data_IF_602677620223
#
_entry.id   IF_602677620223
#
_cell.length_a   1.000
_cell.length_b   1.000
_cell.length_c   1.000
_cell.angle_alpha   90.00
_cell.angle_beta   90.00
_cell.angle_gamma   90.00
#
_symmetry.space_group_name_H-M   'P 1'
#
loop_
_entity.id
_entity.type
_entity.pdbx_description
1 polymer ?
#
# COMPACT_ATOMS: atom_id res chain seq x y z
N UNK A 1 -4.00 8.61 -10.41
CA UNK A 1 -2.37 8.55 -10.20
C UNK A 1 -1.23 9.79 -10.34
N UNK A 2 -1.57 10.58 -11.22
CA UNK A 2 -0.39 11.97 -11.69
C UNK A 2 -1.51 12.92 -10.63
N UNK A 3 -2.40 13.12 -9.73
CA UNK A 3 -3.00 14.18 -9.33
C UNK A 3 -2.76 14.80 -7.60
N UNK A 4 -2.52 13.04 -7.19
CA UNK A 4 -2.09 13.02 -5.96
C UNK A 4 -0.47 13.31 -5.38
N UNK A 5 0.35 13.39 -6.48
CA UNK A 5 1.69 13.82 -6.42
C UNK A 5 2.05 15.55 -6.37
N UNK A 6 0.71 16.18 -6.67
CA UNK A 6 0.96 17.84 -6.67
C UNK A 6 0.92 18.45 -5.61
N UNK A 7 -0.38 17.57 -4.87
CA UNK A 7 -0.57 18.10 -3.34
C UNK A 7 0.53 17.94 -2.13
N UNK A 8 1.50 16.93 -2.70
CA UNK A 8 2.58 16.76 -1.22
C UNK A 8 3.59 17.89 -1.42
N UNK A 9 3.67 18.76 -2.31
CA UNK A 9 4.45 19.81 -2.55
C UNK A 9 4.04 21.29 -1.03
N UNK A 10 5.31 21.14 -0.31
CA UNK A 10 5.30 21.57 0.73
C UNK A 10 4.64 23.05 0.37
N UNK A 11 3.40 23.35 1.39
CA UNK A 11 2.28 24.80 1.17
C UNK A 11 3.37 26.00 0.61
N UNK A 12 2.88 26.82 0.13
CA UNK A 12 3.95 28.16 -0.18
C UNK A 12 3.90 28.85 1.27
N UNK A 13 2.99 28.75 1.59
CA UNK A 13 3.30 29.58 3.91
C UNK A 13 3.95 28.56 4.34
N UNK A 14 4.44 27.59 4.47
CA UNK A 14 5.55 26.57 5.17
C UNK A 14 6.92 27.09 4.06
N UNK A 15 7.08 27.33 3.23
CA UNK A 15 8.56 27.97 2.70
C UNK A 15 8.48 29.25 2.73
N UNK A 16 7.71 30.37 3.05
CA UNK A 16 7.16 31.52 3.51
C UNK A 16 7.73 31.89 4.79
N UNK A 17 7.41 31.02 5.25
CA UNK A 17 7.82 30.80 7.20
C UNK A 17 9.26 30.47 7.01
N UNK A 18 9.78 29.43 6.52
CA UNK A 18 11.34 28.88 6.95
C UNK A 18 12.03 30.07 6.17
N UNK A 19 11.75 30.39 4.80
CA UNK A 19 12.41 31.43 4.32
C UNK A 19 12.50 32.80 5.42
N UNK A 20 11.47 33.22 6.24
CA UNK A 20 11.44 34.21 7.16
C UNK A 20 11.99 34.31 8.39
N UNK A 21 12.28 32.76 8.40
CA UNK A 21 13.41 31.78 9.75
C UNK A 21 14.75 32.22 9.58
N UNK A 22 15.16 31.40 7.94
CA UNK A 22 16.22 32.09 7.82
C UNK A 22 16.78 33.53 7.66
N UNK A 23 16.06 33.93 7.10
CA UNK A 23 16.17 35.98 7.48
C UNK A 23 16.38 36.53 8.54
N UNK A 24 16.02 35.72 9.64
CA UNK A 24 15.60 35.98 11.10
C UNK A 24 16.67 35.43 11.40
N UNK A 25 17.17 34.43 11.46
CA UNK A 25 18.73 34.37 11.56
C UNK A 25 20.13 34.94 10.67
N UNK A 26 19.62 35.75 9.70
CA UNK A 26 20.95 35.76 9.08
C UNK A 26 21.24 37.52 9.97
N UNK A 27 20.01 38.19 10.37
CA UNK A 27 19.86 39.44 11.06
C UNK A 27 20.48 39.38 12.23
N UNK A 28 19.68 38.28 13.22
CA UNK A 28 20.72 37.76 14.56
C UNK A 28 22.09 37.66 14.52
N UNK A 29 22.66 37.29 13.57
CA UNK A 29 24.21 36.88 13.07
C UNK A 29 25.26 38.23 12.62
N UNK A 30 23.95 38.83 12.32
CA UNK A 30 25.16 40.17 11.45
C UNK A 30 24.48 41.37 13.03
N UNK A 31 23.73 41.50 13.78
CA UNK A 31 23.62 42.34 14.97
C UNK A 31 24.56 41.54 15.71
N UNK A 32 24.26 40.45 16.08
CA UNK A 32 25.93 40.03 16.93
C UNK A 32 27.04 40.23 16.48
N UNK A 33 27.49 40.03 15.37
CA UNK A 33 28.71 40.44 15.26
C UNK A 33 29.01 42.10 15.20
N UNK A 34 28.32 42.77 14.41
CA UNK A 34 28.32 44.38 15.01
C UNK A 34 28.20 44.45 16.31
N UNK A 35 27.63 44.04 17.75
CA UNK A 35 27.64 44.07 19.05
C UNK A 35 29.34 43.58 19.08
N UNK A 36 29.55 42.23 19.09
CA UNK A 36 30.94 41.73 19.79
C UNK A 36 32.32 42.04 19.08
N UNK A 37 32.36 42.37 17.65
CA UNK A 37 33.64 42.82 16.93
C UNK A 37 33.73 44.46 17.44
N UNK A 38 34.80 44.77 18.42
CA UNK A 38 35.35 45.89 17.98
C UNK A 38 35.52 46.96 17.12
N UNK A 39 35.78 46.21 16.08
CA UNK A 39 36.36 46.66 14.58
C UNK A 39 34.99 46.67 13.34
N UNK A 40 33.95 46.65 14.27
CA UNK A 40 32.98 46.32 12.87
C UNK A 40 32.70 47.91 12.06
N UNK A 41 32.73 47.26 11.08
CA UNK A 41 32.68 48.46 9.67
C UNK A 41 31.41 49.68 10.49
N UNK A 42 30.33 49.18 11.05
CA UNK A 42 29.40 50.27 10.91
C UNK A 42 29.68 50.95 12.45
N UNK A 43 30.67 50.59 13.67
CA UNK A 43 31.13 51.21 15.01
C UNK A 43 31.69 52.29 13.90
N UNK A 44 31.11 53.76 14.52
CA UNK A 44 31.44 55.20 13.86
C UNK A 44 31.77 55.40 12.68
N UNK A 45 30.35 54.54 12.02
CA UNK A 45 29.90 55.16 10.68
C UNK A 45 28.29 55.88 11.08
N UNK A 46 28.07 57.32 10.21
CA UNK A 46 26.56 58.03 10.92
C UNK A 46 25.74 57.29 10.59
N UNK A 47 24.43 56.84 11.18
CA UNK A 47 23.81 56.23 11.41
C UNK A 47 22.76 55.78 9.65
N UNK A 48 22.91 56.95 8.54
CA UNK A 48 22.43 56.79 7.28
C UNK A 48 23.19 55.73 6.62
N UNK A 49 24.87 55.80 6.87
CA UNK A 49 25.70 54.91 6.30
C UNK A 49 25.79 53.98 6.32
N UNK A 50 25.43 52.92 8.35
CA UNK A 50 24.76 52.12 8.66
C UNK A 50 23.70 51.20 8.23
N UNK A 51 22.71 52.16 7.94
CA UNK A 51 21.39 51.21 7.53
C UNK A 51 21.97 51.44 6.01
N UNK A 52 22.54 51.99 5.33
CA UNK A 52 22.33 51.72 3.93
C UNK A 52 23.56 50.47 3.82
N UNK A 53 24.49 49.91 4.76
CA UNK A 53 25.30 49.07 5.06
C UNK A 53 24.27 47.54 4.70
N UNK A 54 23.43 47.62 5.70
CA UNK A 54 22.36 46.70 6.56
C UNK A 54 21.72 46.38 5.51
N UNK A 55 20.83 47.41 4.36
CA UNK A 55 19.94 47.08 3.52
C UNK A 55 20.85 46.63 1.76
N UNK A 56 22.07 47.15 1.86
CA UNK A 56 22.95 46.30 0.73
C UNK A 56 22.96 44.53 1.00
N UNK A 57 23.11 44.27 2.29
CA UNK A 57 23.70 42.78 2.38
C UNK A 57 22.20 42.17 2.78
N UNK A 58 21.55 42.66 3.66
CA UNK A 58 20.07 42.32 3.46
C UNK A 58 19.36 41.39 2.20
N UNK A 59 19.07 42.93 0.79
CA UNK A 59 18.53 42.44 0.40
C UNK A 59 18.86 41.25 -1.00
N UNK A 60 20.11 41.02 -1.30
CA UNK A 60 20.69 40.16 -1.80
C UNK A 60 20.56 38.55 -1.09
N UNK A 61 20.23 38.80 0.02
CA UNK A 61 20.72 37.66 0.79
C UNK A 61 18.94 36.73 1.01
N UNK A 62 17.90 37.96 1.19
CA UNK A 62 16.40 38.13 1.19
C UNK A 62 16.43 37.26 -0.45
N UNK A 63 16.90 37.69 -1.52
CA UNK A 63 16.61 37.41 -3.04
C UNK A 63 17.66 35.83 -3.19
N UNK A 64 18.42 35.31 -2.67
CA UNK A 64 19.27 34.53 -2.62
C UNK A 64 17.74 33.54 -1.52
N UNK A 65 17.91 33.57 -0.78
CA UNK A 65 16.99 32.98 0.10
C UNK A 65 15.70 31.98 -0.20
N UNK A 66 14.76 32.78 -0.67
CA UNK A 66 13.67 32.86 -1.53
C UNK A 66 13.69 31.97 -2.66
N UNK A 67 14.57 32.48 -3.77
CA UNK A 67 14.60 31.94 -4.55
C UNK A 67 15.35 30.78 -4.90
N UNK A 68 16.62 30.09 -3.38
CA UNK A 68 17.06 28.54 -3.55
C UNK A 68 16.00 28.24 -2.93
N UNK A 69 15.57 27.95 -2.06
CA UNK A 69 14.07 27.78 -1.93
C UNK A 69 12.99 27.31 -2.63
N UNK A 70 12.71 28.02 -3.69
CA UNK A 70 11.74 27.85 -4.71
C UNK A 70 12.80 26.31 -5.83
N UNK A 71 14.04 26.80 -5.91
CA UNK A 71 14.79 25.92 -6.71
C UNK A 71 14.74 24.48 -6.35
N UNK A 72 15.25 24.35 -4.82
CA UNK A 72 15.52 22.89 -4.31
C UNK A 72 13.80 22.51 -3.78
N UNK A 73 13.30 23.39 -3.95
CA UNK A 73 11.39 22.57 -3.79
C UNK A 73 10.50 22.21 -4.60
N UNK A 74 10.66 23.20 -5.63
CA UNK A 74 9.91 23.30 -7.08
C UNK A 74 10.37 22.69 -8.44
N UNK A 75 11.97 23.61 -8.69
CA UNK A 75 12.73 23.30 -10.00
C UNK A 75 12.98 21.92 -10.26
N UNK A 76 14.05 21.33 -8.95
CA UNK A 76 14.93 20.12 -8.33
C UNK A 76 13.91 19.01 -8.73
N UNK A 77 12.59 18.97 -8.50
CA UNK A 77 12.02 18.02 -8.25
C UNK A 77 11.68 17.47 -9.64
N UNK A 78 11.37 18.21 -10.60
CA UNK A 78 11.13 18.16 -12.04
C UNK A 78 12.16 18.07 -12.98
N UNK A 79 13.35 18.02 -12.58
CA UNK A 79 14.34 17.97 -13.56
C UNK A 79 14.72 16.40 -13.26
N UNK A 80 14.68 15.33 -14.40
CA UNK A 80 15.09 13.89 -14.63
C UNK A 80 16.40 13.32 -14.09
N UNK A 81 16.90 14.03 -12.92
CA UNK A 81 18.21 13.73 -12.80
C UNK A 81 18.14 12.35 -12.46
N UNK A 82 19.58 11.41 -13.17
CA UNK A 82 19.44 9.95 -12.45
C UNK A 82 19.16 9.50 -11.36
N UNK A 83 18.89 8.27 -10.81
CA UNK A 83 18.23 7.89 -9.43
C UNK A 83 19.21 7.71 -8.79
N UNK A 84 20.03 8.98 -7.81
CA UNK A 84 20.25 9.00 -7.02
C UNK A 84 20.10 10.41 -6.20
N UNK A 85 19.83 10.28 -5.03
CA UNK A 85 20.05 11.33 -3.78
C UNK A 85 21.58 12.41 -3.95
N UNK A 86 22.36 11.45 -3.93
CA UNK A 86 23.99 12.31 -4.09
C UNK A 86 24.08 13.14 -5.31
N UNK A 87 23.45 12.78 -6.43
CA UNK A 87 23.59 13.77 -7.63
C UNK A 87 22.31 14.62 -7.98
N UNK A 88 21.13 14.50 -6.96
CA UNK A 88 20.14 15.31 -6.87
C UNK A 88 21.06 16.76 -6.15
N UNK A 89 21.20 16.63 -5.12
CA UNK A 89 22.28 17.32 -4.06
C UNK A 89 23.22 17.72 -4.37
N UNK A 90 24.15 17.14 -5.32
CA UNK A 90 24.97 18.00 -6.35
C UNK A 90 24.88 19.10 -6.97
N UNK A 91 23.62 18.65 -7.55
CA UNK A 91 23.09 19.73 -8.86
C UNK A 91 22.49 20.83 -8.37
N UNK A 92 21.72 20.47 -7.00
CA UNK A 92 21.09 21.78 -6.03
C UNK A 92 22.34 22.64 -5.49
N UNK A 93 23.08 22.04 -5.26
CA UNK A 93 24.18 22.98 -4.36
C UNK A 93 24.77 23.77 -5.71
N UNK A 94 25.46 22.70 -6.85
CA UNK A 94 25.72 23.61 -7.76
C UNK A 94 24.72 24.69 -8.35
N UNK A 95 23.66 24.56 -8.74
CA UNK A 95 23.15 25.19 -9.47
C UNK A 95 22.55 26.66 -8.19
N UNK A 96 21.99 26.37 -7.28
CA UNK A 96 21.86 27.42 -6.32
C UNK A 96 23.11 28.20 -5.80
N UNK A 97 24.49 27.94 -5.75
CA UNK A 97 25.70 28.13 -5.36
C UNK A 97 25.77 29.41 -6.80
N UNK A 98 25.70 29.05 -8.41
CA UNK A 98 25.96 29.94 -9.71
C UNK A 98 24.75 30.70 -9.79
N UNK A 99 23.59 30.61 -9.47
CA UNK A 99 22.59 31.59 -9.07
C UNK A 99 23.02 32.92 -7.78
N UNK A 100 23.53 32.19 -6.52
CA UNK A 100 23.85 33.22 -5.82
C UNK A 100 24.99 33.98 -6.40
N UNK A 101 26.07 33.98 -6.58
CA UNK A 101 26.98 34.51 -7.55
C UNK A 101 26.33 35.37 -8.70
N UNK A 102 25.55 34.84 -9.45
CA UNK A 102 24.69 35.65 -10.07
C UNK A 102 23.97 37.08 -9.58
N UNK A 103 22.94 36.78 -8.53
CA UNK A 103 22.35 37.87 -7.56
C UNK A 103 23.73 38.93 -7.10
N UNK A 104 24.43 37.77 -6.69
CA UNK A 104 25.41 38.85 -5.84
C UNK A 104 26.08 39.63 -6.58
N UNK A 105 26.25 39.41 -7.82
CA UNK A 105 27.17 40.43 -8.58
C UNK A 105 26.39 41.84 -9.31
N UNK A 106 25.03 41.32 -10.07
CA UNK A 106 24.08 42.15 -10.16
C UNK A 106 23.59 43.22 -9.44
N UNK A 107 23.81 42.82 -7.90
CA UNK A 107 23.81 43.50 -6.99
C UNK A 107 25.10 44.22 -6.44
N UNK A 108 25.98 43.52 -6.75
CA UNK A 108 27.18 44.75 -6.63
C UNK A 108 27.36 45.72 -7.95
N UNK A 109 27.59 45.46 -8.99
CA UNK A 109 27.23 46.13 -10.27
C UNK A 109 26.49 47.37 -10.13
N UNK A 110 24.97 47.23 -9.48
CA UNK A 110 23.90 48.16 -9.26
C UNK A 110 24.46 49.53 -8.33
N UNK A 111 25.28 48.79 -6.97
CA UNK A 111 25.74 49.30 -5.99
C UNK A 111 26.50 50.16 -6.36
N UNK A 112 27.39 49.82 -7.28
CA UNK A 112 28.88 49.93 -7.66
C UNK A 112 28.00 51.87 -8.25
N UNK A 113 26.92 52.19 -8.65
CA UNK A 113 26.88 53.20 -9.46
C UNK A 113 26.19 54.41 -8.11
N UNK A 114 26.29 53.84 -7.34
CA UNK A 114 25.81 54.70 -5.83
C UNK A 114 26.49 54.96 -4.77
N UNK A 115 27.28 53.73 -4.72
CA UNK A 115 28.40 54.05 -3.63
C UNK A 115 29.75 53.37 -4.18
N UNK A 116 30.45 54.16 -4.98
CA UNK A 116 31.82 53.44 -5.63
C UNK A 116 32.67 53.16 -4.38
N UNK A 117 33.08 53.52 -3.13
CA UNK A 117 33.82 53.07 -1.89
C UNK A 117 33.24 51.77 -1.43
N UNK A 118 32.34 51.37 -2.43
CA UNK A 118 31.55 50.28 -1.21
C UNK A 118 32.68 48.66 -1.86
N UNK A 119 33.39 48.13 -1.13
CA UNK A 119 33.64 47.21 -1.30
C UNK A 119 33.08 45.68 -0.87
N UNK A 120 32.83 45.30 -1.68
CA UNK A 120 31.86 43.71 -1.13
C UNK A 120 33.05 42.50 -1.03
N UNK A 121 33.19 41.98 0.18
CA UNK A 121 33.34 40.97 0.33
C UNK A 121 32.93 39.76 0.08
N UNK A 122 33.65 39.05 -0.77
CA UNK A 122 33.16 37.91 -1.27
C UNK A 122 33.20 36.52 -0.66
N UNK A 123 34.35 37.11 0.58
CA UNK A 123 34.41 35.34 1.48
C UNK A 123 33.20 35.19 2.18
N UNK A 124 32.86 36.31 2.98
CA UNK A 124 31.33 36.73 3.85
C UNK A 124 30.63 36.09 2.52
N UNK A 125 30.28 36.75 1.71
CA UNK A 125 29.43 36.13 1.12
C UNK A 125 29.04 34.72 0.33
N UNK A 126 30.16 34.14 0.14
CA UNK A 126 30.42 32.31 -0.18
C UNK A 126 30.22 32.07 0.96
N UNK A 127 30.44 32.44 2.16
CA UNK A 127 30.30 31.37 3.52
C UNK A 127 28.87 31.75 3.85
N UNK A 128 28.16 33.24 3.46
CA UNK A 128 27.00 33.03 3.72
C UNK A 128 25.83 32.08 2.95
N UNK A 129 26.24 32.53 1.53
CA UNK A 129 25.63 31.40 0.31
C UNK A 129 25.80 29.99 1.07
N UNK A 130 26.84 29.57 1.58
CA UNK A 130 27.02 27.83 1.64
C UNK A 130 26.03 27.58 3.00
N UNK A 131 26.33 28.36 3.71
CA UNK A 131 25.33 28.34 5.39
C UNK A 131 23.53 28.29 4.56
N UNK A 132 22.84 29.29 3.78
CA UNK A 132 21.51 29.16 3.75
C UNK A 132 21.43 27.95 2.48
N UNK A 133 22.50 27.46 1.79
CA UNK A 133 22.40 26.23 1.04
C UNK A 133 22.15 24.94 2.14
N UNK A 134 23.12 24.92 3.00
CA UNK A 134 22.82 23.85 4.43
C UNK A 134 21.51 23.39 4.78
N UNK A 135 21.43 24.91 5.03
CA UNK A 135 20.00 24.89 5.78
C UNK A 135 18.88 24.36 4.85
N UNK A 136 18.43 25.07 3.76
CA UNK A 136 17.47 24.69 2.91
C UNK A 136 17.85 23.50 2.18
N UNK A 137 18.68 22.78 2.00
CA UNK A 137 19.16 20.91 1.76
C UNK A 137 18.55 20.21 3.22
N UNK A 138 18.95 21.23 4.54
CA UNK A 138 18.54 20.00 5.70
C UNK A 138 17.00 20.09 5.40
N UNK A 139 16.21 20.86 5.85
CA UNK A 139 15.00 21.24 5.51
C UNK A 139 14.08 20.42 4.72
N UNK A 140 14.97 20.54 3.12
CA UNK A 140 14.25 19.45 2.22
C UNK A 140 14.43 18.03 2.50
N UNK A 141 15.64 17.81 3.00
CA UNK A 141 16.01 15.96 3.75
C UNK A 141 14.86 15.70 4.04
N UNK A 142 15.00 16.44 5.79
CA UNK A 142 13.43 15.94 7.02
C UNK A 142 12.73 16.28 6.35
N UNK A 143 12.33 16.76 5.34
CA UNK A 143 10.56 16.95 4.44
C UNK A 143 10.59 15.47 4.03
N UNK A 144 11.28 15.14 3.18
CA UNK A 144 11.18 14.14 2.30
C UNK A 144 11.37 12.62 2.89
N UNK A 145 12.04 12.62 4.23
CA UNK A 145 11.69 11.53 4.96
C UNK A 145 10.90 11.69 5.57
N UNK A 146 10.36 12.43 6.38
CA UNK A 146 9.10 12.44 7.07
C UNK A 146 7.91 11.91 5.48
N UNK A 147 7.90 12.34 4.64
CA UNK A 147 7.00 11.86 3.94
C UNK A 147 7.18 10.09 3.35
N UNK A 148 8.46 9.75 3.54
CA UNK A 148 8.53 8.20 3.07
C UNK A 148 8.35 7.41 4.29
N UNK A 149 8.65 7.93 5.52
CA UNK A 149 8.27 7.65 6.66
C UNK A 149 6.48 7.21 6.30
N UNK A 150 6.00 8.34 6.35
CA UNK A 150 4.32 8.53 6.17
C UNK A 150 3.53 7.63 5.43
N UNK A 151 4.29 7.58 3.82
CA UNK A 151 4.00 6.08 3.01
C UNK A 151 4.15 4.99 2.78
N UNK A 152 5.09 4.61 4.13
CA UNK A 152 5.19 3.01 4.49
C UNK A 152 4.58 3.21 5.21
N UNK A 153 4.06 3.89 6.56
CA UNK A 153 3.10 3.89 7.46
C UNK A 153 1.72 3.39 7.20
N UNK A 154 1.28 4.20 5.63
CA UNK A 154 0.12 4.17 5.01
C UNK A 154 -0.24 2.75 4.09
N UNK A 155 0.91 2.52 3.94
CA UNK A 155 1.22 0.96 3.17
C UNK A 155 0.95 -0.45 4.37
N UNK A 156 1.98 -0.07 5.40
CA UNK A 156 1.41 -0.74 6.70
C UNK A 156 -0.07 -1.09 6.82
N UNK A 157 -0.54 -0.38 7.19
CA UNK A 157 -1.63 -0.21 8.10
C UNK A 157 -3.21 -0.85 6.49
N UNK A 158 -2.63 0.02 5.38
CA UNK A 158 -3.31 -0.94 4.37
C UNK A 158 -3.32 -2.53 4.32
N UNK A 159 -1.87 -3.09 4.25
CA UNK A 159 -1.65 -4.29 3.99
C UNK A 159 -2.11 -4.98 5.76
N UNK A 160 -2.27 -4.10 6.75
CA UNK A 160 -2.75 -5.04 7.82
C UNK A 160 -4.10 -4.94 7.77
N UNK A 161 -4.82 -4.04 6.90
CA UNK A 161 -6.25 -4.15 6.82
C UNK A 161 -7.03 -4.58 6.03
N UNK A 162 -5.89 -5.48 4.78
CA UNK A 162 -6.24 -6.27 4.22
C UNK A 162 -6.23 -7.31 4.28
N UNK A 163 -5.11 -7.97 5.62
CA UNK A 163 -4.62 -9.36 6.17
C UNK A 163 -5.90 -9.10 7.17
N UNK A 164 -6.41 -8.32 8.22
CA UNK A 164 -7.99 -8.49 8.81
C UNK A 164 -8.74 -8.44 8.22
N UNK A 165 -9.16 -7.93 7.22
CA UNK A 165 -10.33 -8.34 6.23
C UNK A 165 -10.49 -9.67 5.18
N UNK A 166 -9.12 -10.14 5.24
CA UNK A 166 -9.00 -11.81 4.56
C UNK A 166 -9.50 -12.81 5.86
N UNK A 167 -8.76 -12.61 7.32
CA UNK A 167 -9.17 -13.29 8.39
C UNK A 167 -10.05 -12.89 8.06
N UNK A 168 -11.40 -11.89 8.61
CA UNK A 168 -12.79 -11.89 8.87
C UNK A 168 -13.74 -12.55 7.64
N UNK A 169 -13.15 -12.74 6.78
CA UNK A 169 -13.68 -13.24 5.63
C UNK A 169 -13.68 -14.87 5.88
N UNK A 170 -12.22 -15.45 6.22
CA UNK A 170 -11.95 -17.28 6.44
C UNK A 170 -13.63 -17.09 7.29
N UNK A 171 -13.79 -16.75 8.55
CA UNK A 171 -14.65 -17.13 9.52
C UNK A 171 -16.16 -16.29 9.02
N UNK A 172 -16.44 -16.83 8.10
CA UNK A 172 -17.60 -16.63 7.38
C UNK A 172 -19.01 -16.56 8.89
N UNK A 173 -19.07 -15.19 9.31
CA UNK A 173 -19.83 -15.40 10.62
C UNK A 173 -21.09 -15.85 10.46
N UNK A 174 -21.96 -15.50 9.57
CA UNK A 174 -23.52 -15.96 8.70
C UNK A 174 -22.94 -17.22 8.70
N UNK A 175 -22.58 -17.93 8.01
CA UNK A 175 -22.07 -19.51 8.34
C UNK A 175 -22.52 -19.51 9.51
N UNK A 176 -21.37 -19.19 10.27
CA UNK A 176 -21.73 -20.26 11.93
C UNK A 176 -22.70 -19.66 12.41
N UNK A 177 -23.65 -18.59 12.42
CA UNK A 177 -24.66 -18.24 12.85
C UNK A 177 -25.99 -19.13 12.34
N UNK A 178 -25.63 -19.27 10.70
CA UNK A 178 -26.84 -19.96 10.48
C UNK A 178 -26.74 -22.16 11.11
N UNK A 179 -25.47 -22.15 10.87
CA UNK A 179 -24.93 -23.07 11.60
C UNK A 179 -25.45 -23.87 13.22
N UNK A 180 -25.21 -22.93 14.34
CA UNK A 180 -25.73 -22.63 15.53
C UNK A 180 -27.37 -22.41 15.48
N UNK A 181 -27.84 -22.25 14.60
CA UNK A 181 -29.48 -21.95 14.60
C UNK A 181 -29.61 -23.18 13.83
N UNK A 182 -29.09 -24.12 13.04
CA UNK A 182 -29.65 -25.60 12.91
C UNK A 182 -29.27 -26.40 13.74
N UNK A 183 -27.78 -26.46 14.36
CA UNK A 183 -28.08 -27.28 15.81
C UNK A 183 -29.13 -26.65 16.49
N UNK A 184 -29.21 -26.11 16.89
CA UNK A 184 -30.47 -25.77 17.98
C UNK A 184 -31.30 -25.97 17.62
N UNK A 185 -31.93 -26.64 16.57
CA UNK A 185 -33.40 -27.35 16.06
C UNK A 185 -33.14 -28.70 16.03
N UNK A 186 -31.52 -29.19 15.67
CA UNK A 186 -31.62 -30.57 15.63
C UNK A 186 -30.79 -31.02 16.83
N UNK A 187 -30.91 -30.57 18.05
CA UNK A 187 -30.83 -31.21 19.86
C UNK A 187 -32.02 -31.61 19.94
N UNK A 188 -33.15 -31.15 19.51
CA UNK A 188 -34.61 -31.37 20.07
C UNK A 188 -35.18 -32.50 19.57
N UNK A 189 -34.76 -32.57 17.97
CA UNK A 189 -35.09 -33.55 17.11
C UNK A 189 -34.05 -35.03 17.18
N UNK A 190 -33.38 -35.05 16.84
CA UNK A 190 -32.21 -35.82 16.47
C UNK A 190 -30.81 -35.77 16.89
N UNK A 191 -30.46 -36.07 18.53
CA UNK A 191 -28.99 -35.71 19.14
C UNK A 191 -28.07 -36.51 18.43
N UNK A 192 -28.41 -37.78 17.60
CA UNK A 192 -27.15 -38.47 16.91
C UNK A 192 -26.81 -37.61 15.40
N UNK A 193 -27.42 -36.76 14.44
CA UNK A 193 -27.29 -35.93 14.13
C UNK A 193 -27.15 -34.96 14.30
N UNK A 194 -27.06 -34.57 15.44
CA UNK A 194 -26.69 -32.95 16.14
C UNK A 194 -25.14 -33.71 16.51
N UNK A 195 -24.74 -34.52 16.88
CA UNK A 195 -23.37 -35.22 17.13
C UNK A 195 -22.62 -34.84 16.19
N UNK A 196 -23.17 -35.69 14.90
CA UNK A 196 -22.45 -35.29 13.64
C UNK A 196 -22.34 -34.16 12.95
N UNK A 197 -23.10 -33.09 13.32
CA UNK A 197 -22.90 -31.96 12.97
C UNK A 197 -22.16 -31.19 13.60
N UNK A 198 -21.73 -30.99 14.77
CA UNK A 198 -20.81 -30.96 15.65
C UNK A 198 -19.55 -31.27 15.06
N UNK A 199 -19.13 -32.28 15.34
CA UNK A 199 -18.33 -33.03 14.48
C UNK A 199 -17.99 -32.48 13.37
N UNK A 200 -18.63 -32.75 12.37
CA UNK A 200 -18.33 -31.96 10.86
C UNK A 200 -17.93 -30.71 11.16
N UNK A 201 -18.56 -30.15 12.17
CA UNK A 201 -18.17 -28.47 12.25
C UNK A 201 -17.12 -28.14 12.54
N UNK A 202 -16.66 -28.63 13.85
CA UNK A 202 -15.33 -28.70 14.25
C UNK A 202 -14.10 -29.15 13.40
N UNK A 203 -14.52 -29.75 12.35
CA UNK A 203 -13.44 -30.44 11.69
C UNK A 203 -12.67 -29.18 10.65
N UNK A 204 -14.44 -29.08 9.90
CA UNK A 204 -13.51 -27.78 9.06
C UNK A 204 -13.19 -26.33 9.57
N UNK A 205 -13.87 -26.10 10.87
CA UNK A 205 -13.17 -25.28 11.79
C UNK A 205 -11.61 -25.18 12.06
N UNK A 206 -11.23 -26.36 12.61
CA UNK A 206 -10.28 -26.77 12.70
C UNK A 206 -9.05 -26.62 11.41
N UNK A 207 -9.67 -27.06 10.33
CA UNK A 207 -8.89 -26.94 8.77
C UNK A 207 -8.46 -25.67 8.62
N UNK A 208 -9.51 -24.68 8.94
CA UNK A 208 -9.52 -23.28 8.23
C UNK A 208 -8.54 -22.40 9.11
N UNK A 209 -8.56 -22.98 10.57
CA UNK A 209 -7.30 -22.83 11.76
C UNK A 209 -5.64 -22.85 10.87
N UNK A 210 -5.50 -24.13 10.91
CA UNK A 210 -4.60 -25.02 10.40
C UNK A 210 -3.75 -24.49 9.07
N UNK A 211 -4.69 -23.98 8.33
CA UNK A 211 -4.16 -23.23 6.75
C UNK A 211 -4.06 -22.00 6.95
N UNK A 212 -4.53 -21.43 7.96
CA UNK A 212 -4.16 -19.85 8.08
C UNK A 212 -2.64 -19.12 7.35
N UNK A 213 -1.74 -19.79 7.67
CA UNK A 213 -0.49 -19.35 7.60
C UNK A 213 0.00 -20.33 6.15
N UNK A 214 0.19 -21.17 5.71
CA UNK A 214 0.00 -21.88 4.79
C UNK A 214 -0.09 -21.72 3.39
N UNK A 215 0.72 -21.26 2.71
CA UNK A 215 0.25 -20.64 1.42
C UNK A 215 -0.49 -21.60 0.09
N UNK A 216 0.38 -23.12 0.35
CA UNK A 216 -0.83 -24.35 -0.69
C UNK A 216 -0.67 -25.23 0.45
N UNK A 217 -2.09 -26.24 0.40
CA UNK A 217 -2.12 -27.44 0.85
C UNK A 217 -2.08 -28.60 -0.38
N UNK A 218 -1.89 -29.64 0.48
CA UNK A 218 -2.21 -31.03 -0.53
C UNK A 218 -3.38 -31.24 -0.83
N UNK A 219 -4.28 -31.19 -2.07
CA UNK A 219 -5.37 -31.67 -2.15
C UNK A 219 -6.09 -32.92 -1.62
N UNK A 220 -5.58 -33.75 -0.69
CA UNK A 220 -5.90 -34.66 0.23
C UNK A 220 -6.88 -33.75 1.47
N UNK A 221 -6.17 -33.05 2.40
CA UNK A 221 -6.55 -32.35 3.29
C UNK A 221 -7.23 -31.18 2.96
N UNK A 222 -7.65 -30.68 1.93
CA UNK A 222 -8.53 -29.90 1.08
C UNK A 222 -9.87 -30.88 1.06
N UNK A 223 -9.63 -32.08 0.32
CA UNK A 223 -10.71 -32.95 0.05
C UNK A 223 -11.24 -33.33 1.26
N UNK A 224 -10.37 -33.95 2.57
CA UNK A 224 -11.23 -34.28 3.58
C UNK A 224 -11.81 -33.00 4.63
N UNK A 225 -11.50 -31.93 4.24
CA UNK A 225 -12.59 -30.60 5.20
C UNK A 225 -13.43 -30.41 4.33
N UNK A 226 -13.50 -30.54 2.50
CA UNK A 226 -14.54 -30.19 1.78
C UNK A 226 -15.60 -31.43 2.29
N UNK A 227 -15.56 -32.99 2.53
CA UNK A 227 -15.96 -33.85 3.21
C UNK A 227 -16.61 -33.44 4.31
N UNK A 228 -16.20 -32.74 5.34
CA UNK A 228 -16.84 -32.45 6.35
C UNK A 228 -17.82 -30.96 6.08
N UNK A 229 -17.67 -30.32 4.99
CA UNK A 229 -18.32 -29.20 4.53
C UNK A 229 -19.60 -29.68 3.84
N UNK A 230 -19.16 -30.98 2.99
CA UNK A 230 -20.43 -31.15 2.39
C UNK A 230 -21.36 -31.54 3.22
N UNK A 231 -20.84 -32.51 4.64
CA UNK A 231 -21.82 -33.33 5.56
C UNK A 231 -22.59 -32.08 6.02
N UNK A 232 -22.54 -31.06 6.80
CA UNK A 232 -22.95 -30.06 6.79
C UNK A 232 -24.31 -29.41 5.98
N UNK A 233 -23.94 -29.58 4.78
CA UNK A 233 -24.61 -28.69 3.52
C UNK A 233 -25.86 -29.71 3.68
N UNK A 234 -25.52 -31.43 3.43
CA UNK A 234 -26.53 -32.29 3.40
C UNK A 234 -27.27 -31.98 4.53
N UNK A 235 -27.45 -31.90 5.81
CA UNK A 235 -28.48 -32.10 6.69
C UNK A 235 -28.83 -30.07 6.71
N UNK A 236 -28.43 -29.25 6.48
CA UNK A 236 -28.56 -28.44 6.32
C UNK A 236 -30.25 -27.95 4.86
N UNK A 237 -29.58 -29.02 4.01
CA UNK A 237 -30.24 -29.07 2.65
C UNK A 237 -31.46 -30.09 2.37
N UNK A 238 -31.65 -31.01 4.01
CA UNK A 238 -32.29 -32.28 4.19
C UNK A 238 -32.09 -33.05 3.26
N UNK A 239 -30.53 -33.08 2.39
CA UNK A 239 -30.30 -34.67 1.88
C UNK A 239 -30.58 -34.02 0.39
N UNK A 240 -31.35 -32.69 -0.02
CA UNK A 240 -31.35 -31.94 -1.47
C UNK A 240 -29.88 -31.27 -2.25
N UNK A 241 -29.23 -31.80 -1.40
CA UNK A 241 -27.52 -31.17 -2.08
C UNK A 241 -26.74 -32.56 -1.59
N UNK A 242 -25.98 -32.56 -2.83
CA UNK A 242 -25.02 -34.03 -2.66
C UNK A 242 -23.96 -33.12 -3.68
N UNK A 243 -22.36 -33.94 -3.47
CA UNK A 243 -21.28 -33.94 -4.30
C UNK A 243 -20.44 -35.14 -4.80
N UNK A 244 -20.42 -35.48 -5.83
CA UNK A 244 -19.94 -36.61 -6.47
C UNK A 244 -18.57 -36.13 -6.79
N UNK A 245 -18.03 -36.98 -6.47
CA UNK A 245 -16.25 -37.19 -6.71
C UNK A 245 -16.18 -37.95 -7.76
N UNK A 246 -14.58 -37.85 -8.66
CA UNK A 246 -14.32 -38.62 -9.83
C UNK A 246 -12.80 -38.59 -9.93
N UNK A 247 -12.02 -39.51 -9.87
CA UNK A 247 -10.67 -39.39 -9.61
C UNK A 247 -9.88 -39.16 -8.54
N UNK A 248 -10.83 -39.23 -7.59
CA UNK A 248 -10.00 -39.12 -6.15
C UNK A 248 -8.28 -40.02 -5.78
N UNK A 249 -8.28 -41.15 -6.44
CA UNK A 249 -7.00 -42.24 -6.66
C UNK A 249 -5.85 -41.21 -7.05
N UNK A 250 -6.01 -40.11 -7.83
CA UNK A 250 -4.95 -39.21 -8.50
C UNK A 250 -4.61 -38.12 -7.60
N UNK A 251 -4.87 -38.22 -6.27
CA UNK A 251 -4.33 -36.74 -5.63
C UNK A 251 -2.90 -36.86 -4.78
N UNK A 252 -1.92 -37.61 -5.21
CA UNK A 252 -0.85 -38.05 -4.75
C UNK A 252 -0.13 -36.59 -5.27
N UNK A 253 0.43 -35.72 -4.86
CA UNK A 253 0.98 -34.75 -4.95
C UNK A 253 0.73 -33.44 -5.33
N UNK A 254 -0.37 -33.32 -5.45
CA UNK A 254 -1.08 -32.31 -6.29
C UNK A 254 -1.74 -31.02 -4.50
N UNK A 255 -1.13 -29.79 -5.41
CA UNK A 255 -1.32 -28.58 -4.70
C UNK A 255 -2.32 -27.82 -4.52
N UNK A 256 -3.07 -27.09 -3.56
CA UNK A 256 -4.36 -26.17 -3.81
C UNK A 256 -3.87 -25.33 -2.94
N UNK A 257 -4.66 -24.10 -3.17
CA UNK A 257 -4.52 -22.84 -2.50
C UNK A 257 -5.95 -23.24 -1.53
N UNK A 258 -5.41 -22.98 -0.25
CA UNK A 258 -6.40 -23.27 1.11
C UNK A 258 -7.72 -23.00 0.70
N UNK A 259 -8.76 -23.47 1.46
CA UNK A 259 -9.73 -23.38 0.91
C UNK A 259 -10.97 -23.09 -0.77
N UNK A 260 -10.24 -23.49 -1.42
CA UNK A 260 -10.66 -23.37 -2.83
C UNK A 260 -11.64 -23.93 -3.19
N UNK A 261 -11.65 -25.35 -2.44
CA UNK A 261 -12.71 -26.14 -2.66
C UNK A 261 -14.14 -25.82 -2.16
N UNK A 262 -13.91 -25.57 -0.58
CA UNK A 262 -15.06 -24.84 -0.08
C UNK A 262 -15.63 -23.79 -0.38
N UNK A 263 -14.65 -22.45 -1.21
CA UNK A 263 -15.26 -21.49 -2.04
C UNK A 263 -16.03 -21.59 -2.81
N UNK A 264 -15.69 -22.71 -4.13
CA UNK A 264 -16.09 -23.38 -5.15
C UNK A 264 -17.75 -23.86 -4.81
N UNK A 265 -17.87 -24.46 -3.54
CA UNK A 265 -19.28 -25.54 -2.86
C UNK A 265 -20.16 -24.22 -2.74
N UNK A 266 -19.71 -23.22 -1.62
CA UNK A 266 -20.26 -22.25 -1.21
C UNK A 266 -21.24 -21.07 -1.89
N UNK A 267 -19.83 -20.74 -3.17
CA UNK A 267 -20.43 -20.03 -4.16
C UNK A 267 -21.73 -21.17 -5.15
N UNK A 268 -21.78 -22.34 -5.24
CA UNK A 268 -22.77 -23.19 -5.67
C UNK A 268 -23.81 -23.01 -4.93
N UNK A 269 -23.98 -23.09 -3.64
CA UNK A 269 -24.89 -23.12 -2.59
C UNK A 269 -25.23 -21.69 -2.32
N UNK A 270 -24.74 -20.67 -2.84
CA UNK A 270 -25.16 -19.14 -3.06
C UNK A 270 -26.38 -18.60 -4.02
N UNK A 271 -25.55 -19.33 -5.42
CA UNK A 271 -26.29 -18.77 -6.30
C UNK A 271 -27.65 -19.70 -7.28
N UNK A 272 -27.71 -21.16 -6.60
CA UNK A 272 -28.77 -21.59 -6.80
C UNK A 272 -29.67 -21.88 -5.97
N UNK A 273 -31.00 -22.31 -6.41
CA UNK A 273 -32.08 -22.64 -5.33
C UNK A 273 -31.98 -23.84 -5.45
N UNK A 274 -32.03 -24.56 -3.96
CA UNK A 274 -31.86 -25.68 -4.05
C UNK A 274 -32.93 -26.08 -2.73
N UNK A 275 -33.92 -27.26 -2.96
CA UNK A 275 -34.95 -27.34 -2.45
C UNK A 275 -35.51 -29.08 -3.08
N UNK A 276 -36.29 -29.72 -2.51
CA UNK A 276 -37.36 -30.89 -2.94
C UNK A 276 -37.50 -30.80 -4.11
N UNK A 277 -38.08 -30.02 -4.52
CA UNK A 277 -38.49 -29.55 -6.13
C UNK A 277 -37.09 -29.50 -7.15
N UNK A 278 -35.94 -29.34 -6.51
CA UNK A 278 -34.73 -28.68 -7.29
C UNK A 278 -33.41 -28.93 -6.55
N UNK A 279 -32.70 -30.84 -6.30
CA UNK A 279 -32.12 -31.22 -5.31
C UNK A 279 -30.83 -30.57 -6.44
N UNK A 280 -29.64 -30.61 -5.87
CA UNK A 280 -28.43 -30.14 -6.39
C UNK A 280 -27.39 -31.45 -6.23
N UNK A 281 -27.19 -31.15 -7.34
CA UNK A 281 -25.65 -32.14 -7.29
C UNK A 281 -24.38 -31.49 -7.75
N UNK A 282 -23.46 -31.51 -7.29
CA UNK A 282 -22.40 -30.95 -7.63
C UNK A 282 -21.32 -31.95 -8.40
N UNK A 283 -20.84 -32.35 -9.50
CA UNK A 283 -19.57 -32.75 -10.17
C UNK A 283 -18.17 -32.29 -9.64
N UNK A 284 -17.31 -33.43 -9.00
CA UNK A 284 -15.77 -32.94 -8.81
C UNK A 284 -15.10 -34.06 -9.29
N UNK A 285 -14.44 -33.35 -10.45
CA UNK A 285 -13.58 -34.31 -11.15
C UNK A 285 -12.21 -33.96 -11.01
N UNK A 286 -11.23 -34.56 -10.62
CA UNK A 286 -9.62 -34.62 -10.05
C UNK A 286 -9.11 -35.14 -11.39
N UNK A 287 -8.64 -34.38 -12.19
CA UNK A 287 -8.26 -34.58 -13.42
C UNK A 287 -6.62 -34.74 -12.79
N UNK A 288 -5.58 -34.85 -14.33
CA UNK A 288 -4.03 -34.95 -14.05
C UNK A 288 -3.62 -33.29 -13.87
N UNK A 289 -3.90 -32.56 -14.45
CA UNK A 289 -3.63 -30.83 -14.07
C UNK A 289 -4.44 -30.47 -13.37
N UNK A 290 -5.90 -30.30 -13.14
CA UNK A 290 -6.62 -29.54 -12.27
C UNK A 290 -7.79 -30.23 -11.95
N UNK A 291 -8.21 -29.85 -11.00
CA UNK A 291 -9.49 -29.78 -10.61
C UNK A 291 -10.90 -28.92 -11.19
N UNK A 292 -12.15 -29.95 -11.30
CA UNK A 292 -13.32 -28.95 -12.51
C UNK A 292 -14.23 -29.67 -11.16
N UNK A 293 -14.84 -28.46 -11.11
CA UNK A 293 -16.29 -28.11 -10.02
C UNK A 293 -17.18 -28.04 -11.10
N UNK A 294 -18.26 -29.08 -11.44
CA UNK A 294 -19.41 -28.45 -12.35
C UNK A 294 -21.06 -28.73 -11.53
N UNK A 295 -21.68 -27.99 -11.55
CA UNK A 295 -22.66 -27.63 -11.35
C UNK A 295 -23.80 -27.05 -12.28
N UNK A 296 -25.22 -27.69 -12.53
CA UNK A 296 -26.67 -26.93 -13.17
C UNK A 296 -26.68 -25.46 -12.58
N UNK A 297 -27.23 -24.74 -13.40
CA UNK A 297 -27.72 -23.22 -13.21
C UNK A 297 -28.94 -23.05 -13.18
N UNK A 298 -29.51 -22.88 -11.29
CA UNK A 298 -30.42 -22.57 -11.21
C UNK A 298 -30.59 -21.28 -10.51
N UNK A 299 -30.82 -20.06 -10.71
CA UNK A 299 -30.50 -18.68 -10.34
C UNK A 299 -31.22 -18.23 -9.51
N UNK A 300 -30.95 -17.82 -8.04
CA UNK A 300 -32.13 -17.36 -7.18
C UNK A 300 -32.62 -15.79 -7.64
N UNK A 301 -34.03 -15.65 -7.13
CA UNK A 301 -34.14 -14.59 -7.97
C UNK A 301 -34.15 -13.07 -6.85
N UNK A 302 -33.25 -13.61 -5.90
CA UNK A 302 -32.53 -11.89 -5.04
C UNK A 302 -31.01 -12.41 -4.95
N UNK A 303 -30.65 -12.07 -5.65
CA UNK A 303 -28.89 -11.29 -5.56
C UNK A 303 -28.72 -11.63 -3.86
N UNK A 304 -28.52 -12.11 -3.16
CA UNK A 304 -27.48 -11.54 -1.81
C UNK A 304 -26.15 -10.87 -2.47
N UNK A 305 -26.66 -9.47 -1.56
CA UNK A 305 -24.98 -8.50 -2.02
C UNK A 305 -23.69 -9.28 -1.63
N UNK A 306 -22.87 -9.24 -2.35
CA UNK A 306 -21.52 -10.03 -2.09
C UNK A 306 -21.07 -11.30 -2.99
N UNK A 307 -22.18 -11.21 -4.17
CA UNK A 307 -21.78 -12.06 -4.92
C UNK A 307 -20.15 -12.12 -5.67
N UNK A 308 -19.14 -12.77 -5.89
CA UNK A 308 -18.10 -12.21 -6.59
C UNK A 308 -16.93 -12.68 -5.73
N UNK A 309 -16.98 -12.21 -4.63
CA UNK A 309 -15.73 -12.02 -3.86
C UNK A 309 -14.58 -13.19 -3.38
N UNK A 310 -15.62 -14.58 -3.51
CA UNK A 310 -14.62 -15.74 -3.32
C UNK A 310 -13.83 -15.97 -4.58
N UNK A 311 -14.82 -16.56 -5.90
CA UNK A 311 -14.36 -16.54 -7.04
C UNK A 311 -12.97 -15.74 -7.82
N UNK A 312 -13.31 -13.97 -7.37
CA UNK A 312 -12.13 -13.09 -7.90
C UNK A 312 -11.28 -13.53 -6.75
N UNK A 313 -11.10 -13.92 -5.00
CA UNK A 313 -10.01 -14.28 -4.50
C UNK A 313 -9.09 -15.14 -5.03
N UNK A 314 -9.91 -16.41 -5.41
CA UNK A 314 -9.47 -17.30 -6.20
C UNK A 314 -8.56 -17.22 -7.09
N UNK A 315 -9.07 -16.69 -8.55
CA UNK A 315 -8.46 -16.74 -9.32
C UNK A 315 -7.30 -15.21 -9.30
N UNK A 316 -7.42 -14.51 -8.30
CA UNK A 316 -6.65 -13.49 -8.05
C UNK A 316 -4.70 -14.49 -7.64
N UNK A 317 -5.55 -15.27 -6.29
CA UNK A 317 -3.94 -16.13 -5.83
C UNK A 317 -3.47 -16.74 -7.55
N UNK A 318 -4.66 -17.82 -7.40
CA UNK A 318 -3.12 -18.49 -8.99
C UNK A 318 -3.21 -17.76 -9.69
N UNK A 319 -3.11 -16.38 -9.92
CA UNK A 319 -3.05 -15.54 -11.16
C UNK A 319 -1.39 -14.61 -10.14
N UNK A 320 -1.36 -15.08 -9.01
CA UNK A 320 -0.09 -14.85 -8.27
C UNK A 320 0.95 -15.58 -8.44
N UNK A 321 0.40 -16.88 -8.50
CA UNK A 321 1.12 -18.49 -8.53
C UNK A 321 1.13 -18.91 -9.98
N UNK A 322 1.52 -17.95 -11.33
CA UNK A 322 1.40 -17.83 -12.23
C UNK A 322 0.31 -18.74 -13.22
N UNK A 323 -0.48 -19.01 -12.58
CA UNK A 323 -1.70 -20.07 -13.38
C UNK A 323 -2.85 -19.22 -13.35
N UNK A 324 -3.84 -19.70 -14.48
CA UNK A 324 -5.69 -19.23 -14.78
C UNK A 324 -6.40 -20.36 -14.47
N UNK A 325 -7.40 -19.41 -13.60
CA UNK A 325 -8.53 -19.97 -13.11
C UNK A 325 -9.30 -20.29 -14.17
N UNK A 326 -9.93 -20.92 -15.01
CA UNK A 326 -10.96 -21.01 -15.95
C UNK A 326 -12.71 -21.16 -15.58
N UNK A 327 -13.39 -20.42 -15.90
CA UNK A 327 -14.54 -20.30 -15.46
C UNK A 327 -15.52 -20.07 -16.55
N UNK A 328 -16.66 -21.07 -16.73
CA UNK A 328 -17.44 -21.20 -17.87
C UNK A 328 -19.07 -21.00 -17.79
N UNK A 329 -19.95 -20.45 -17.96
CA UNK A 329 -21.12 -20.54 -17.81
C UNK A 329 -22.50 -20.95 -19.08
N UNK A 330 -22.07 -22.05 -19.79
CA UNK A 330 -22.72 -21.93 -20.59
C UNK A 330 -24.13 -23.59 -20.53
N UNK A 331 -24.86 -23.25 -21.78
CA UNK A 331 -25.63 -24.19 -21.63
C UNK A 331 -26.48 -24.76 -20.06
N UNK A 332 -26.90 -24.34 -19.50
CA UNK A 332 -27.13 -24.40 -18.20
C UNK A 332 -26.28 -24.76 -17.22
N UNK A 333 -25.18 -25.02 -17.40
CA UNK A 333 -23.98 -25.48 -16.61
C UNK A 333 -23.07 -24.36 -16.13
N UNK A 334 -22.49 -24.15 -14.74
CA UNK A 334 -21.48 -23.97 -14.60
C UNK A 334 -19.96 -24.50 -13.94
N UNK A 335 -19.47 -24.17 -14.55
CA UNK A 335 -17.83 -24.63 -14.45
C UNK A 335 -16.86 -24.38 -13.83
N UNK A 336 -16.23 -24.45 -12.79
CA UNK A 336 -14.55 -23.39 -12.99
C UNK A 336 -13.51 -24.66 -12.25
N UNK A 337 -12.92 -24.71 -13.55
CA UNK A 337 -11.61 -25.66 -13.61
C UNK A 337 -10.39 -24.78 -12.87
N UNK A 338 -10.03 -25.81 -11.79
CA UNK A 338 -8.94 -24.81 -11.38
C UNK A 338 -7.45 -25.14 -11.57
N UNK A 339 -6.56 -25.43 -11.77
CA UNK A 339 -5.17 -26.03 -12.00
C UNK A 339 -4.20 -26.46 -10.17
N UNK A 340 -3.49 -27.36 -10.57
CA UNK A 340 -2.55 -27.46 -9.36
C UNK A 340 -1.49 -26.44 -9.51
N UNK A 341 -1.44 -26.45 -8.40
CA UNK A 341 0.54 -25.36 -8.02
C UNK A 341 1.01 -26.40 -7.16
N UNK A 342 2.64 -25.86 -8.03
CA UNK A 342 3.96 -26.05 -7.87
C UNK A 342 4.52 -25.41 -6.52
N UNK A 343 4.62 -25.90 -5.44
CA UNK A 343 5.60 -25.53 -4.24
C UNK A 343 6.51 -24.03 -4.58
N UNK A 344 7.26 -24.95 -5.42
CA UNK A 344 8.59 -24.33 -5.99
C UNK A 344 8.28 -22.64 -6.22
N UNK A 345 7.36 -23.24 -7.57
CA UNK A 345 6.84 -21.53 -8.41
C UNK A 345 6.36 -20.43 -7.59
N UNK A 346 5.45 -21.05 -6.25
CA UNK A 346 4.47 -20.25 -5.48
C UNK A 346 5.41 -19.52 -4.42
N UNK A 347 6.27 -20.53 -4.01
CA UNK A 347 7.33 -20.02 -2.92
C UNK A 347 8.86 -18.78 -3.88
N UNK A 348 8.86 -19.04 -5.19
CA UNK A 348 9.70 -17.80 -5.47
C UNK A 348 8.79 -16.18 -5.63
N UNK A 349 7.64 -16.47 -5.81
CA UNK A 349 7.02 -15.11 -5.85
C UNK A 349 6.56 -14.85 -3.92
N UNK A 350 6.09 -15.44 -3.24
CA UNK A 350 5.79 -15.32 -1.79
C UNK A 350 6.68 -15.82 -0.71
N UNK A 351 8.20 -16.41 -1.25
CA UNK A 351 8.99 -16.76 -0.21
C UNK A 351 10.36 -15.40 -0.07
N UNK A 352 10.36 -14.54 -0.43
CA UNK A 352 10.80 -13.18 -0.03
C UNK A 352 10.03 -12.39 0.65
N UNK A 353 9.23 -12.81 1.51
CA UNK A 353 8.45 -11.98 2.52
C UNK A 353 8.49 -12.88 4.19
N UNK A 354 9.73 -13.09 4.54
CA UNK A 354 10.45 -12.97 5.59
C UNK A 354 10.87 -11.88 6.30
#
# INVERSE_FOLDING_TARGET
MRQKSLSRIISCRKIVLYALLVELYNVSVILLDTCLRSDSPIRGVGFGKAVSMFVNTMIPDTVIVFSTFIIVFYVSPRLRLPSGNFYKVLADVVVSTLWALVVYKLFHLILLQFHPDLSLNWNEAFVNVTFILLIVEIIYFLHKNKQAVEEIEEAKREALQYRYNVLKAQVNPHFLFNSLNILSSLVSVDVRKSEEFIDALSEMYRYVTDCQDKPLVDMEEELASLDSYVAILKIRYCNQFDVVFTGREKLAGKKIVPMTMQLLIENVTKHNVISSKYPMTVRVSIGADAVEVINPVRPRRTLSSGSGVGLSYISEQYRLGGKEVLVTNENGIFSVRVPYLNSQAYDKVFGNRK
#
